data_IF_787349285206
#
_entry.id   IF_787349285206
#
_cell.length_a   1.000
_cell.length_b   1.000
_cell.length_c   1.000
_cell.angle_alpha   90.00
_cell.angle_beta   90.00
_cell.angle_gamma   90.00
#
_symmetry.space_group_name_H-M   'P 1'
#
loop_
_entity.id
_entity.type
_entity.pdbx_description
1 polymer ?
#
# COMPACT_ATOMS: atom_id res chain seq x y z
N UNK A 1 -7.51 -7.69 10.34
CA UNK A 1 -6.67 -7.04 10.83
C UNK A 1 -6.66 -5.86 12.41
N UNK A 2 -5.48 -5.79 12.97
CA UNK A 2 -5.56 -5.25 14.28
C UNK A 2 -5.16 -3.93 13.52
N UNK A 3 -5.37 -2.31 14.90
CA UNK A 3 -4.49 -1.63 15.20
C UNK A 3 -3.54 -1.15 14.39
N UNK A 4 -2.77 -0.59 13.84
CA UNK A 4 -1.20 -0.43 13.33
C UNK A 4 -0.76 -1.79 12.64
N UNK A 5 -1.68 -2.52 11.92
CA UNK A 5 -0.87 -3.81 11.61
C UNK A 5 -0.66 -3.28 10.17
N UNK A 6 0.16 -3.87 9.42
CA UNK A 6 0.67 -4.19 7.78
C UNK A 6 0.37 -5.18 7.15
N UNK A 7 -0.39 -5.63 7.03
CA UNK A 7 -0.96 -6.64 6.13
C UNK A 7 -0.52 -6.78 4.85
N UNK A 8 0.63 -7.73 4.32
CA UNK A 8 0.49 -8.03 2.99
C UNK A 8 -0.25 -9.47 2.37
N UNK A 9 -0.66 -9.24 1.31
CA UNK A 9 -1.01 -10.56 1.05
C UNK A 9 0.20 -10.44 -0.54
N UNK A 10 0.43 -12.02 -0.90
CA UNK A 10 0.85 -12.12 -1.52
C UNK A 10 0.54 -12.91 -2.76
N UNK A 11 0.46 -13.80 -3.86
CA UNK A 11 0.09 -14.59 -4.36
C UNK A 11 0.39 -14.38 -6.17
N UNK A 12 -0.06 -15.25 -6.90
CA UNK A 12 0.39 -15.42 -8.29
C UNK A 12 -0.76 -14.81 -8.97
N UNK A 13 -0.35 -14.13 -10.25
CA UNK A 13 -1.36 -13.31 -11.28
C UNK A 13 -2.58 -13.98 -11.66
N UNK A 14 -3.76 -13.38 -11.34
CA UNK A 14 -4.92 -14.19 -11.30
C UNK A 14 -5.51 -14.43 -10.25
N UNK A 15 -5.05 -14.24 -9.13
CA UNK A 15 -5.51 -15.35 -7.74
C UNK A 15 -6.91 -14.41 -6.84
N UNK A 16 -7.22 -13.23 -7.95
CA UNK A 16 -7.93 -12.52 -7.12
C UNK A 16 -7.36 -11.27 -5.90
N UNK A 17 -6.04 -10.97 -6.08
CA UNK A 17 -5.51 -10.04 -5.33
C UNK A 17 -6.49 -8.50 -5.16
N UNK A 18 -6.06 -7.89 -6.54
CA UNK A 18 -7.02 -6.85 -6.90
C UNK A 18 -8.32 -6.65 -6.70
N UNK A 19 -9.20 -7.87 -6.74
CA UNK A 19 -10.72 -8.13 -6.67
C UNK A 19 -10.81 -8.24 -5.24
N UNK A 20 -10.42 -8.84 -4.37
CA UNK A 20 -10.30 -8.38 -3.06
C UNK A 20 -9.74 -6.93 -2.19
N UNK A 21 -9.03 -6.43 -3.11
CA UNK A 21 -8.61 -5.22 -2.41
C UNK A 21 -9.74 -4.40 -3.16
N UNK A 22 -10.53 -4.22 -4.33
CA UNK A 22 -11.76 -3.86 -4.69
C UNK A 22 -13.08 -3.77 -4.04
N UNK A 23 -13.25 -5.52 -3.39
CA UNK A 23 -14.03 -5.83 -2.44
C UNK A 23 -14.08 -5.03 -0.95
N UNK A 24 -12.31 -4.53 -0.76
CA UNK A 24 -12.62 -3.72 0.77
C UNK A 24 -12.64 -2.69 0.65
N UNK A 25 -12.59 -1.94 -0.82
CA UNK A 25 -12.34 -0.41 -0.95
C UNK A 25 -13.77 -0.02 -1.11
N UNK A 26 -14.91 -1.38 -1.30
CA UNK A 26 -16.48 -1.27 -1.30
C UNK A 26 -16.72 -1.05 -3.02
N UNK A 27 -15.63 -1.04 -4.24
CA UNK A 27 -15.93 -0.55 -5.01
C UNK A 27 -16.93 -1.47 -6.11
N UNK A 28 -16.70 -3.16 -5.31
CA UNK A 28 -17.23 -4.12 -5.96
C UNK A 28 -18.08 -4.43 -4.83
N UNK A 29 -19.05 -4.54 -5.47
CA UNK A 29 -20.14 -5.65 -3.80
C UNK A 29 -19.99 -7.34 -3.62
N UNK A 30 -19.88 -7.80 -2.63
CA UNK A 30 -19.89 -9.02 -2.09
C UNK A 30 -20.81 -9.69 -2.23
N UNK A 31 -20.42 -10.78 -3.14
CA UNK A 31 -21.77 -12.06 -3.22
C UNK A 31 -22.39 -12.55 -1.71
N UNK A 32 -21.68 -12.92 -0.80
CA UNK A 32 -21.76 -13.84 0.51
C UNK A 32 -20.82 -13.43 1.42
N UNK A 33 -21.13 -13.15 2.66
CA UNK A 33 -20.04 -12.91 3.72
C UNK A 33 -20.76 -11.50 4.13
N UNK A 34 -19.45 -10.66 5.03
CA UNK A 34 -19.73 -9.74 5.64
C UNK A 34 -18.02 -9.04 5.56
N UNK A 35 -17.68 -7.94 4.77
CA UNK A 35 -16.45 -7.01 5.69
C UNK A 35 -16.68 -5.80 6.46
N UNK A 36 -15.97 -5.88 7.25
CA UNK A 36 -15.89 -4.86 8.30
C UNK A 36 -15.04 -3.95 8.38
N UNK A 37 -15.11 -2.78 8.85
CA UNK A 37 -13.74 -1.66 9.35
C UNK A 37 -14.62 -1.23 10.70
N UNK A 38 -13.62 -1.20 11.53
CA UNK A 38 -14.28 -1.17 13.09
C UNK A 38 -15.95 -1.06 13.57
N UNK A 39 -15.50 -2.42 12.71
CA UNK A 39 -17.05 -2.91 13.57
C UNK A 39 -18.31 -2.33 12.32
N UNK A 40 -17.94 -1.38 11.73
CA UNK A 40 -18.85 -0.94 10.78
C UNK A 40 -19.14 -1.69 9.22
N UNK A 41 -20.08 -2.31 8.98
CA UNK A 41 -20.44 -3.07 7.03
C UNK A 41 -19.55 -2.06 6.52
N UNK A 42 -19.09 -3.20 5.43
CA UNK A 42 -18.41 -1.63 4.12
C UNK A 42 -19.55 -2.17 2.75
N UNK A 43 -20.46 -0.95 2.61
CA UNK A 43 -21.52 -1.17 1.70
C UNK A 43 -21.32 -0.42 0.49
N UNK A 44 -20.51 0.09 0.48
CA UNK A 44 -19.59 1.05 -1.11
C UNK A 44 -18.31 1.58 -0.37
N UNK A 45 -17.89 2.57 -1.59
CA UNK A 45 -16.64 3.39 -1.48
C UNK A 45 -16.94 4.88 -0.03
N UNK A 46 -15.91 4.45 0.61
CA UNK A 46 -16.16 5.56 1.86
C UNK A 46 -14.31 6.61 2.01
N UNK A 47 -14.11 7.38 2.29
CA UNK A 47 -13.27 8.03 2.92
C UNK A 47 -12.43 7.50 3.96
N UNK A 48 -13.22 6.65 4.87
CA UNK A 48 -12.42 5.55 5.84
C UNK A 48 -11.36 4.70 5.13
N UNK A 49 -11.13 4.74 3.84
CA UNK A 49 -10.11 3.77 3.19
C UNK A 49 -9.56 4.46 1.63
N UNK A 50 -8.34 4.81 2.47
CA UNK A 50 -7.81 5.41 1.05
C UNK A 50 -7.19 4.15 0.19
N UNK A 51 -6.79 4.64 -1.49
CA UNK A 51 -6.59 3.85 -2.10
C UNK A 51 -5.59 4.37 -2.84
N UNK A 52 -4.44 3.53 -3.27
CA UNK A 52 -3.20 3.68 -3.87
C UNK A 52 -3.40 2.48 -5.12
N UNK A 53 -3.40 3.05 -6.43
CA UNK A 53 -3.66 1.87 -7.17
C UNK A 53 -2.73 1.65 -8.30
N UNK A 54 -1.90 0.85 -8.66
CA UNK A 54 -0.68 0.40 -9.37
C UNK A 54 -0.57 1.20 -10.38
N UNK A 55 -1.53 2.43 -11.31
CA UNK A 55 -1.28 3.36 -12.02
C UNK A 55 -1.51 4.59 -11.39
N UNK A 56 -0.93 4.87 -10.09
CA UNK A 56 -1.49 6.19 -9.37
C UNK A 56 -2.92 6.67 -9.59
N UNK A 57 -3.94 6.61 -10.58
CA UNK A 57 -4.82 7.43 -10.94
C UNK A 57 -4.63 9.08 -10.56
N UNK A 58 -3.82 9.38 -10.75
CA UNK A 58 -3.68 11.15 -11.06
C UNK A 58 -4.36 11.53 -12.01
N UNK A 59 -4.93 12.75 -10.97
CA UNK A 59 -5.51 13.81 -12.54
C UNK A 59 -4.57 14.47 -13.48
N UNK A 60 -4.14 14.43 -14.76
CA UNK A 60 -3.04 15.08 -15.49
C UNK A 60 -2.99 16.22 -15.35
N UNK A 61 -4.55 16.94 -15.34
CA UNK A 61 -5.31 18.24 -15.88
C UNK A 61 -4.87 18.95 -14.23
N UNK A 62 -4.32 18.56 -13.11
CA UNK A 62 -4.24 19.20 -12.00
C UNK A 62 -2.77 18.95 -11.53
N UNK A 63 -2.63 20.35 -10.68
CA UNK A 63 -1.21 19.99 -10.14
C UNK A 63 -0.95 19.51 -8.85
N UNK A 64 0.24 19.34 -8.54
CA UNK A 64 0.87 18.32 -7.57
C UNK A 64 -0.22 18.60 -6.27
N UNK A 65 -0.92 19.31 -5.88
CA UNK A 65 -0.99 20.09 -4.96
C UNK A 65 -2.63 19.89 -5.25
N UNK A 66 -3.30 20.37 -5.72
CA UNK A 66 -4.51 20.21 -6.01
C UNK A 66 -5.51 18.41 -6.50
N UNK A 67 -4.03 17.27 -6.80
CA UNK A 67 -4.20 16.35 -6.70
C UNK A 67 -4.39 16.00 -5.34
N UNK A 68 -3.13 16.36 -4.53
CA UNK A 68 -3.34 15.81 -2.82
C UNK A 68 -4.89 16.20 -2.26
N UNK A 69 -4.99 17.27 -2.76
CA UNK A 69 -6.06 18.41 -2.43
C UNK A 69 -7.49 17.67 -2.75
N UNK A 70 -7.49 17.02 -3.55
CA UNK A 70 -8.48 16.59 -4.57
C UNK A 70 -9.59 15.96 -3.83
N UNK A 71 -9.34 14.67 -2.64
CA UNK A 71 -10.59 14.06 -2.00
C UNK A 71 -11.13 14.76 -0.89
N UNK A 72 -10.39 15.95 -0.49
CA UNK A 72 -10.71 17.14 0.27
C UNK A 72 -11.88 18.07 0.04
N UNK A 73 -11.90 18.24 -1.46
CA UNK A 73 -12.15 19.43 -2.44
C UNK A 73 -13.49 18.51 -2.02
N UNK A 74 -13.90 17.42 -2.52
CA UNK A 74 -14.92 16.58 -2.94
C UNK A 74 -15.80 16.40 -1.48
N UNK A 75 -15.32 16.56 -0.37
CA UNK A 75 -15.57 16.57 1.07
C UNK A 75 -15.79 17.67 1.57
N UNK A 76 -16.08 18.59 0.73
CA UNK A 76 -16.57 20.13 1.31
C UNK A 76 -15.32 20.85 2.06
N UNK A 77 -14.39 20.06 2.28
CA UNK A 77 -12.91 21.46 2.88
C UNK A 77 -13.09 22.91 2.30
N UNK A 78 -13.06 23.47 3.17
CA UNK A 78 -12.95 25.05 2.30
C UNK A 78 -11.38 24.99 1.94
N UNK A 79 -10.91 26.29 0.86
CA UNK A 79 -9.81 25.83 0.36
C UNK A 79 -8.46 25.85 0.60
N UNK A 80 -8.79 26.95 1.49
CA UNK A 80 -7.39 27.47 2.21
C UNK A 80 -6.74 25.86 3.20
N UNK A 81 -7.75 25.41 4.06
CA UNK A 81 -7.57 24.25 5.09
C UNK A 81 -7.24 23.23 4.01
N UNK A 82 -7.74 22.70 3.12
CA UNK A 82 -7.59 21.36 1.94
C UNK A 82 -6.09 21.83 1.64
N UNK A 83 -5.61 22.99 1.02
CA UNK A 83 -4.44 23.19 0.26
C UNK A 83 -3.09 23.28 1.31
N UNK A 84 -4.03 23.81 2.54
CA UNK A 84 -2.78 23.66 4.29
C UNK A 84 -2.51 22.01 4.16
N UNK A 85 -3.52 21.44 4.03
CA UNK A 85 -3.22 19.71 4.30
C UNK A 85 -2.57 18.90 3.48
N UNK A 86 -2.44 19.71 2.33
CA UNK A 86 -2.11 19.17 0.69
C UNK A 86 -0.58 19.36 1.09
N UNK A 87 -0.15 20.64 1.48
CA UNK A 87 1.36 20.66 1.82
C UNK A 87 1.62 19.60 2.92
N UNK A 88 1.24 19.70 3.92
CA UNK A 88 2.00 19.03 4.76
C UNK A 88 1.93 17.60 4.29
N UNK A 89 1.09 17.57 3.99
CA UNK A 89 1.28 15.43 3.22
C UNK A 89 2.45 15.27 2.10
N UNK A 90 2.71 16.47 1.57
CA UNK A 90 3.50 16.57 0.60
C UNK A 90 4.86 16.74 1.18
N UNK A 91 4.72 17.54 2.04
CA UNK A 91 5.97 17.54 2.70
C UNK A 91 6.67 16.21 3.51
N UNK A 92 5.76 15.34 3.96
CA UNK A 92 6.27 13.81 4.71
C UNK A 92 5.71 13.10 3.52
N UNK A 93 5.94 13.35 2.47
CA UNK A 93 6.62 12.85 1.14
C UNK A 93 7.91 12.71 0.44
N UNK A 94 8.42 14.30 1.00
CA UNK A 94 9.56 14.43 0.68
C UNK A 94 9.22 15.15 -0.75
N UNK A 95 7.79 16.08 -1.14
CA UNK A 95 7.89 16.85 -1.92
C UNK A 95 7.74 18.10 -2.12
N UNK A 96 7.80 18.46 -0.64
CA UNK A 96 8.01 20.09 -0.41
C UNK A 96 8.79 21.00 -1.83
N UNK A 97 8.46 22.26 -2.51
CA UNK A 97 8.45 22.59 -3.24
C UNK A 97 7.96 22.23 -4.60
N UNK A 98 6.98 21.02 -4.88
CA UNK A 98 6.23 20.59 -6.54
C UNK A 98 5.19 20.82 -6.15
N UNK A 99 4.58 21.96 -5.06
CA UNK A 99 3.02 21.80 -5.21
C UNK A 99 2.50 22.54 -6.46
N UNK A 100 3.35 23.34 -7.49
CA UNK A 100 2.57 23.51 -8.65
C UNK A 100 3.29 22.99 -10.04
N UNK A 101 3.75 21.99 -9.90
CA UNK A 101 4.28 21.02 -11.00
C UNK A 101 3.18 20.36 -10.98
N UNK A 102 3.04 20.24 -12.74
CA UNK A 102 1.94 19.39 -13.34
C UNK A 102 2.42 17.85 -13.09
N UNK A 103 2.00 16.52 -13.34
CA UNK A 103 1.81 15.64 -12.85
C UNK A 103 3.07 14.56 -14.27
N UNK A 104 2.60 15.45 -15.36
CA UNK A 104 4.05 14.79 -16.33
C UNK A 104 5.27 15.42 -16.07
N UNK A 105 5.35 16.66 -15.21
CA UNK A 105 6.78 16.89 -14.86
C UNK A 105 7.28 15.97 -13.88
N UNK A 106 7.01 14.60 -13.54
CA UNK A 106 7.63 14.05 -12.31
C UNK A 106 7.88 12.35 -12.66
N UNK A 107 9.09 12.34 -12.14
CA UNK A 107 9.50 10.78 -12.26
C UNK A 107 7.71 9.87 -11.95
N UNK A 108 8.27 8.70 -12.00
CA UNK A 108 7.19 7.49 -11.35
C UNK A 108 7.17 7.25 -10.07
N UNK A 109 8.41 7.37 -9.14
CA UNK A 109 8.91 7.78 -7.69
C UNK A 109 7.86 8.45 -7.54
N UNK A 110 8.07 9.70 -7.97
CA UNK A 110 7.08 11.01 -7.60
C UNK A 110 5.56 10.96 -7.62
N UNK A 111 5.65 10.51 -8.80
CA UNK A 111 4.00 10.20 -8.99
C UNK A 111 3.43 8.94 -7.62
N UNK A 112 4.53 8.34 -7.58
CA UNK A 112 4.05 7.36 -6.79
C UNK A 112 3.78 8.50 -4.94
N UNK A 113 4.75 8.83 -4.84
CA UNK A 113 4.57 9.90 -3.44
C UNK A 113 3.35 10.76 -3.81
N UNK A 114 3.26 11.67 -4.90
CA UNK A 114 1.38 12.04 -4.92
C UNK A 114 0.61 11.21 -4.75
N UNK A 115 0.63 9.77 -4.99
CA UNK A 115 -0.73 9.05 -5.10
C UNK A 115 -0.97 8.62 -3.39
N UNK A 116 0.47 8.27 -2.91
CA UNK A 116 0.49 8.19 -1.28
C UNK A 116 -0.03 9.48 -0.58
N UNK A 117 0.44 10.45 -0.63
CA UNK A 117 -0.10 11.99 -0.20
C UNK A 117 -1.53 11.98 -0.13
N UNK A 118 -2.27 11.89 -1.56
CA UNK A 118 -3.59 12.09 -1.81
C UNK A 118 -4.28 11.01 -1.28
N UNK A 119 -3.95 9.94 -0.79
CA UNK A 119 -4.66 8.93 -0.44
C UNK A 119 -4.80 9.54 1.61
N UNK A 120 -3.58 10.03 2.01
CA UNK A 120 -3.14 9.71 3.27
C UNK A 120 -4.03 11.03 3.68
N UNK A 121 -3.88 12.16 2.47
CA UNK A 121 -4.98 13.82 2.67
C UNK A 121 -6.61 13.48 3.35
N UNK A 122 -7.05 12.79 2.95
CA UNK A 122 -8.10 12.11 3.50
C UNK A 122 -8.24 11.77 5.23
N UNK A 123 -7.12 11.28 5.54
CA UNK A 123 -7.14 10.78 6.92
C UNK A 123 -7.69 9.36 7.07
N UNK A 124 -7.18 8.56 5.89
CA UNK A 124 -8.18 7.26 5.71
C UNK A 124 -7.55 6.19 7.54
N UNK A 125 -8.88 5.26 7.88
CA UNK A 125 -8.60 4.17 8.77
C UNK A 125 -7.47 3.49 8.40
N UNK A 126 -7.79 2.84 7.06
CA UNK A 126 -7.16 2.07 6.07
C UNK A 126 -6.64 2.33 4.74
N UNK A 127 -5.36 2.05 4.76
CA UNK A 127 -4.88 2.12 3.60
C UNK A 127 -4.57 1.11 2.62
N UNK A 128 -5.24 0.94 1.52
CA UNK A 128 -5.09 0.06 0.76
C UNK A 128 -4.05 -0.06 -0.49
N UNK A 129 -3.04 -0.53 -1.06
CA UNK A 129 -2.40 -0.10 -1.91
C UNK A 129 -2.02 -1.89 -2.53
N UNK A 130 -2.42 -1.08 -4.18
CA UNK A 130 -1.94 -2.28 -5.59
C UNK A 130 -1.41 -2.30 -6.52
N UNK A 131 -0.15 -3.20 -5.90
CA UNK A 131 1.33 -3.21 -6.59
C UNK A 131 2.05 -2.06 -6.65
N UNK A 132 2.17 -1.20 -5.60
CA UNK A 132 2.28 0.08 -5.94
C UNK A 132 4.05 0.36 -5.64
N UNK A 133 5.04 -0.33 -6.09
CA UNK A 133 6.19 -0.62 -6.26
C UNK A 133 6.68 -1.03 -7.76
N UNK A 134 5.45 -1.58 -7.92
CA UNK A 134 5.70 -2.77 -9.18
C UNK A 134 6.93 -1.91 -10.61
N UNK A 135 6.69 -0.74 -10.81
CA UNK A 135 7.09 -0.15 -12.08
C UNK A 135 8.00 0.66 -11.74
N UNK A 136 8.50 0.80 -10.51
CA UNK A 136 10.20 1.67 -9.95
C UNK A 136 11.11 0.59 -9.86
N UNK A 137 12.58 1.24 -10.54
CA UNK A 137 13.82 0.56 -10.41
C UNK A 137 13.85 0.42 -8.81
N UNK A 138 14.84 -0.67 -8.98
CA UNK A 138 15.15 -0.98 -7.55
C UNK A 138 15.41 0.26 -6.14
N UNK A 139 16.27 1.02 -6.82
CA UNK A 139 16.53 1.68 -5.79
C UNK A 139 15.31 2.81 -5.43
N UNK A 140 15.06 3.23 -6.33
CA UNK A 140 13.60 4.07 -6.07
C UNK A 140 12.45 3.10 -5.08
N UNK A 141 12.25 1.76 -5.47
CA UNK A 141 11.72 1.31 -4.93
C UNK A 141 11.73 1.08 -2.99
N UNK A 142 13.25 0.59 -3.07
CA UNK A 142 13.66 0.82 -1.52
C UNK A 142 13.52 2.14 -1.26
N UNK A 143 13.50 3.03 -1.87
CA UNK A 143 13.50 4.46 -0.64
C UNK A 143 11.67 4.48 -0.66
N UNK A 144 10.85 3.79 -1.55
CA UNK A 144 9.77 4.08 -1.48
C UNK A 144 9.01 3.23 -0.23
N UNK A 145 9.73 1.80 -0.45
CA UNK A 145 9.23 0.82 1.02
C UNK A 145 9.48 1.90 2.34
N UNK A 146 11.00 2.13 2.26
CA UNK A 146 11.23 3.03 3.79
C UNK A 146 10.02 4.06 3.81
N UNK A 147 9.80 4.64 2.86
CA UNK A 147 8.80 5.96 3.13
C UNK A 147 7.57 5.45 3.83
N UNK A 148 7.10 4.10 3.19
CA UNK A 148 5.93 3.42 3.29
C UNK A 148 5.78 3.27 5.17
N UNK A 149 6.82 2.51 5.34
CA UNK A 149 7.15 2.06 6.66
C UNK A 149 7.32 3.36 7.47
N UNK A 150 7.85 4.62 7.07
CA UNK A 150 8.00 5.64 8.16
C UNK A 150 6.90 6.17 8.69
N UNK A 151 6.01 6.25 7.23
CA UNK A 151 4.80 7.21 7.72
C UNK A 151 3.57 5.80 7.90
N UNK A 152 3.81 4.49 7.61
CA UNK A 152 3.24 3.39 8.69
C UNK A 152 2.98 3.69 10.05
N UNK A 153 4.21 3.52 10.67
CA UNK A 153 4.59 4.20 12.04
C UNK A 153 4.28 5.49 12.16
N UNK A 154 4.42 6.35 11.81
CA UNK A 154 4.15 7.98 12.31
C UNK A 154 2.68 8.33 12.40
N UNK A 155 1.84 7.24 11.31
CA UNK A 155 -0.18 7.76 11.38
C UNK A 155 -0.41 6.33 12.39
N UNK A 156 -0.37 5.28 12.47
CA UNK A 156 -0.51 4.40 13.20
C UNK A 156 -1.65 3.40 12.74
N UNK A 157 -2.43 3.96 11.34
CA UNK A 157 -3.08 3.46 10.60
C UNK A 157 -3.13 1.91 10.13
N UNK A 158 -3.74 1.06 9.60
CA UNK A 158 -4.03 0.09 8.55
C UNK A 158 -3.30 -0.40 7.58
N UNK A 159 -2.73 -1.03 7.05
CA UNK A 159 -2.28 -1.10 5.52
C UNK A 159 -2.45 -2.11 5.14
N UNK A 160 -3.15 -2.33 4.06
CA UNK A 160 -3.44 -3.59 3.33
C UNK A 160 -2.40 -3.34 1.80
N UNK A 161 -1.41 -4.29 1.76
CA UNK A 161 -0.57 -4.44 0.63
C UNK A 161 -1.00 -5.07 -0.57
N UNK A 162 -0.64 -5.07 -1.61
CA UNK A 162 -1.17 -6.60 -2.46
C UNK A 162 0.20 -6.32 -3.56
N UNK A 163 1.42 -7.49 -3.60
CA UNK A 163 2.24 -7.54 -4.35
C UNK A 163 2.11 -8.61 -4.76
N UNK A 164 2.92 -9.19 -5.91
CA UNK A 164 4.04 -10.07 -6.18
C UNK A 164 5.04 -10.39 -6.53
N UNK A 165 6.09 -9.78 -5.69
CA UNK A 165 7.21 -9.58 -5.49
C UNK A 165 7.73 -9.91 -3.59
N UNK A 166 8.07 -11.17 -3.63
CA UNK A 166 8.21 -12.30 -2.60
C UNK A 166 9.36 -10.74 -1.43
N UNK A 167 10.43 -10.73 -1.31
CA UNK A 167 11.22 -9.49 -0.96
C UNK A 167 10.49 -8.60 -0.55
N UNK A 168 9.81 -7.46 -0.88
CA UNK A 168 8.85 -6.90 -0.95
C UNK A 168 7.91 -7.19 0.04
N UNK A 169 6.84 -8.71 0.01
CA UNK A 169 6.35 -8.51 1.10
C UNK A 169 6.93 -9.21 2.79
N UNK A 170 7.73 -10.11 2.51
CA UNK A 170 8.93 -10.55 3.56
C UNK A 170 9.44 -9.12 4.51
N UNK A 171 9.79 -8.28 3.44
CA UNK A 171 10.22 -6.66 4.02
C UNK A 171 9.43 -5.85 5.15
N UNK A 172 8.05 -5.91 4.03
CA UNK A 172 7.36 -4.80 4.85
C UNK A 172 5.49 -5.72 5.42
N UNK A 173 6.00 -6.54 5.71
CA UNK A 173 4.49 -7.42 6.41
C UNK A 173 5.18 -7.13 7.88
N UNK A 174 4.18 -7.00 8.49
CA UNK A 174 3.43 -7.68 10.19
C UNK A 174 3.20 -8.95 10.18
N UNK A 175 2.33 -9.07 9.17
CA UNK A 175 1.52 -10.12 8.96
C UNK A 175 1.56 -10.32 7.49
N UNK A 176 2.11 -11.22 7.05
CA UNK A 176 2.34 -12.03 5.52
C UNK A 176 1.03 -12.87 5.36
N UNK A 177 -0.09 -12.96 4.12
CA UNK A 177 -1.04 -13.39 3.74
C UNK A 177 -0.50 -14.13 2.51
N UNK A 178 -0.04 -15.51 2.33
CA UNK A 178 -0.03 -16.36 1.27
C UNK A 178 -1.37 -16.89 0.64
N UNK A 179 -1.79 -16.60 -0.79
CA UNK A 179 -2.79 -17.12 -1.41
C UNK A 179 -2.75 -18.07 -2.69
N UNK A 180 -2.98 -18.91 -2.80
CA UNK A 180 -2.99 -20.25 -3.77
C UNK A 180 -3.04 -19.17 -5.25
N UNK A 181 -2.94 -20.35 -5.91
CA UNK A 181 -3.40 -19.83 -7.45
C UNK A 181 -5.23 -19.92 -7.72
N UNK A 182 -5.45 -19.60 -9.15
CA UNK A 182 -6.89 -19.50 -8.90
C UNK A 182 -7.94 -20.81 -8.44
N UNK A 183 -8.79 -20.34 -8.29
CA UNK A 183 -9.32 -19.43 -7.17
C UNK A 183 -8.39 -19.01 -5.84
N UNK A 184 -8.37 -18.17 -5.40
CA UNK A 184 -7.14 -17.35 -4.81
C UNK A 184 -7.90 -17.78 -3.03
N UNK A 185 -7.06 -19.03 -2.65
CA UNK A 185 -7.73 -19.42 -0.90
C UNK A 185 -6.29 -19.18 -0.58
N UNK A 186 -6.52 -18.82 1.21
CA UNK A 186 -5.21 -18.25 1.82
C UNK A 186 -4.96 -19.94 2.02
N UNK A 187 -3.76 -19.27 2.31
CA UNK A 187 -2.64 -21.35 2.17
C UNK A 187 -2.25 -20.72 3.70
N UNK A 188 -1.63 -19.60 3.92
CA UNK A 188 -0.75 -19.54 5.09
C UNK A 188 -0.65 -18.46 5.81
N UNK A 189 -1.01 -17.86 6.54
CA UNK A 189 -0.26 -16.85 7.34
C UNK A 189 0.65 -16.31 8.58
N UNK A 190 1.76 -15.88 7.65
CA UNK A 190 2.88 -15.34 8.43
C UNK A 190 3.27 -14.27 9.49
N UNK A 191 3.80 -14.42 10.44
CA UNK A 191 3.24 -12.98 11.46
C UNK A 191 5.49 -13.22 10.84
N UNK A 192 5.50 -11.65 10.99
CA UNK A 192 6.98 -11.22 10.66
C UNK A 192 7.33 -9.83 11.10
N UNK A 193 8.10 -9.69 11.52
CA UNK A 193 9.06 -9.12 12.25
C UNK A 193 9.88 -7.88 11.96
N UNK A 194 10.15 -7.82 10.44
CA UNK A 194 11.47 -7.00 9.68
C UNK A 194 11.02 -5.60 9.90
N UNK A 195 9.43 -5.25 9.47
CA UNK A 195 9.00 -4.26 9.07
C UNK A 195 9.22 -2.94 10.55
N UNK A 196 9.09 -4.34 11.53
CA UNK A 196 8.96 -3.20 12.74
C UNK A 196 10.77 -2.77 13.42
N UNK A 197 11.50 -4.03 12.98
CA UNK A 197 12.86 -3.67 13.26
C UNK A 197 13.39 -2.67 12.19
N UNK A 198 12.77 -2.44 11.12
CA UNK A 198 13.32 -1.22 10.15
C UNK A 198 12.76 0.00 10.92
N UNK A 199 11.31 -0.25 11.23
CA UNK A 199 11.29 1.60 11.98
C UNK A 199 11.44 1.56 13.62
N UNK A 200 12.03 0.47 14.35
CA UNK A 200 13.05 0.39 15.50
C UNK A 200 14.34 1.08 15.33
N UNK A 201 14.96 1.16 13.33
CA UNK A 201 16.07 2.24 13.66
C UNK A 201 17.26 1.10 12.92
N UNK A 202 16.80 -0.06 12.57
CA UNK A 202 17.31 -0.79 11.86
C UNK A 202 17.27 -1.02 10.33
N UNK A 203 18.50 -0.53 9.72
CA UNK A 203 18.58 -0.47 7.87
C UNK A 203 18.17 -1.32 7.28
N UNK A 204 17.44 -0.84 6.40
CA UNK A 204 16.86 -1.91 5.18
C UNK A 204 18.12 -2.87 4.51
N UNK A 205 19.28 -2.13 4.19
CA UNK A 205 20.31 -3.50 4.15
C UNK A 205 20.15 -4.21 5.08
N UNK A 206 21.11 -3.78 6.41
CA UNK A 206 20.93 -4.79 7.17
C UNK A 206 20.00 -5.55 7.67
N UNK A 207 18.46 -5.39 7.58
CA UNK A 207 17.50 -6.59 7.65
C UNK A 207 17.81 -7.05 6.11
N UNK A 208 17.90 -7.41 5.37
CA UNK A 208 17.44 -7.99 3.76
C UNK A 208 19.02 -8.68 3.77
N UNK A 209 20.02 -8.41 4.43
CA UNK A 209 21.39 -9.05 4.38
C UNK A 209 21.31 -10.30 5.58
N UNK A 210 19.83 -10.34 6.86
CA UNK A 210 20.06 -10.76 8.05
C UNK A 210 20.02 -12.31 7.59
N UNK A 211 20.43 -13.42 8.35
CA UNK A 211 20.14 -14.83 7.55
C UNK A 211 18.57 -15.38 7.84
N UNK A 212 17.46 -14.71 8.70
CA UNK A 212 16.43 -14.84 9.14
C UNK A 212 15.70 -14.06 7.90
N UNK A 213 16.06 -13.41 7.56
CA UNK A 213 15.21 -12.79 6.21
C UNK A 213 15.66 -13.78 5.26
N UNK A 214 16.24 -13.50 5.01
CA UNK A 214 17.06 -14.78 3.41
C UNK A 214 16.04 -16.03 3.54
N UNK A 215 16.28 -17.25 4.85
CA UNK A 215 15.66 -17.98 5.08
C UNK A 215 14.07 -18.18 5.45
N UNK A 216 14.01 -16.81 5.33
CA UNK A 216 11.78 -16.42 5.21
C UNK A 216 11.64 -16.42 3.99
N UNK A 217 12.68 -15.64 2.83
CA UNK A 217 12.56 -15.28 1.48
C UNK A 217 12.62 -16.48 1.04
N UNK A 218 13.29 -17.58 0.99
CA UNK A 218 13.51 -18.64 0.17
C UNK A 218 12.21 -19.58 0.93
N UNK A 219 11.76 -19.54 2.11
CA UNK A 219 10.67 -20.00 2.58
C UNK A 219 8.93 -19.64 2.02
N UNK A 220 9.05 -18.95 1.62
CA UNK A 220 8.21 -18.24 1.23
C UNK A 220 8.17 -18.27 -0.59
N UNK A 221 9.04 -18.38 -0.77
CA UNK A 221 9.40 -18.50 -2.67
C UNK A 221 9.62 -20.44 -2.28
N UNK A 222 9.94 -21.22 -2.22
CA UNK A 222 9.05 -22.08 -2.23
C UNK A 222 7.87 -22.92 -1.72
N UNK A 223 7.03 -21.95 -1.07
CA UNK A 223 5.76 -22.27 -0.94
C UNK A 223 4.93 -21.47 -2.29
N UNK A 224 5.34 -20.65 -3.02
CA UNK A 224 5.16 -19.53 -4.21
C UNK A 224 5.37 -20.86 -5.05
N UNK A 225 6.01 -21.74 -5.07
CA UNK A 225 6.47 -22.43 -6.50
C UNK A 225 5.70 -23.67 -6.13
N UNK A 226 5.95 -24.50 -5.28
CA UNK A 226 5.18 -25.99 -5.03
C UNK A 226 3.39 -25.46 -5.61
N UNK A 227 2.85 -24.26 -5.45
CA UNK A 227 1.51 -23.90 -5.80
C UNK A 227 1.90 -23.82 -7.50
N UNK A 228 2.77 -23.25 -8.47
CA UNK A 228 2.93 -23.47 -9.41
C UNK A 228 3.07 -24.67 -10.03
N UNK A 229 3.65 -25.51 -9.44
CA UNK A 229 3.65 -27.39 -10.14
C UNK A 229 2.18 -27.53 -9.62
N UNK A 230 1.54 -27.30 -9.01
CA UNK A 230 0.13 -28.41 -8.38
C UNK A 230 -0.33 -28.19 -9.45
N UNK A 231 -0.74 -27.19 -10.58
CA UNK A 231 -1.86 -26.98 -11.69
C UNK A 231 -1.20 -26.74 -12.77
N UNK A 232 -0.09 -27.31 -12.62
CA UNK A 232 0.58 -27.46 -14.75
C UNK A 232 0.32 -29.08 -14.19
#
# INVERSE_FOLDING_TARGET
>A
MESGELLVVLGPSGCGKTTLLNLIAGFVPYQHGSIQLAGKRIEGPGAERGVVFQNEGLLPWRNVQDNVAFGLQLAGIEKMQRLEIAHQMLKKVGLEGAEKRYIWQLSGGQRQRVGIARALAANPQLLLLDEPFGALDAFTRDQMQTLLLKLWQETGKQVLLITHDIEEAVFMATELVLLSSGPGRVLERLPLNFARRFVAGESSRSIKSDPQFIAMREYVLSRVFEQREAFS
#
